data_IF_899812789787
#
_entry.id   IF_899812789787
#
_cell.length_a   1.000
_cell.length_b   1.000
_cell.length_c   1.000
_cell.angle_alpha   90.00
_cell.angle_beta   90.00
_cell.angle_gamma   90.00
#
_symmetry.space_group_name_H-M   'P 1'
#
loop_
_entity.id
_entity.type
_entity.pdbx_description
1 polymer ?
#
# COMPACT_ATOMS: atom_id res chain seq x y z
N UNK A 1 20.65 -10.21 7.51
CA UNK A 1 19.86 -9.90 7.97
C UNK A 1 19.83 -8.43 7.42
N UNK A 2 19.52 -7.80 6.54
CA UNK A 2 19.13 -6.35 6.32
C UNK A 2 17.78 -6.13 7.22
N UNK A 3 18.28 -5.31 8.19
CA UNK A 3 17.03 -4.41 9.15
C UNK A 3 16.53 -3.78 8.41
N UNK A 4 15.33 -4.24 8.49
CA UNK A 4 14.07 -3.56 8.00
C UNK A 4 13.34 -2.17 8.37
N UNK A 5 14.16 -1.77 9.34
CA UNK A 5 13.84 -0.54 10.24
C UNK A 5 14.08 0.87 9.42
N UNK A 6 14.59 0.32 8.33
CA UNK A 6 15.68 1.45 7.76
C UNK A 6 14.77 2.01 6.26
N UNK A 7 13.79 1.35 6.27
CA UNK A 7 12.94 1.99 5.24
C UNK A 7 11.69 2.83 6.13
N UNK A 8 12.07 4.08 4.94
CA UNK A 8 11.06 5.23 5.60
C UNK A 8 9.46 4.71 5.71
N UNK A 9 8.92 4.90 6.63
CA UNK A 9 7.39 5.07 6.46
C UNK A 9 6.73 5.95 6.30
N UNK A 10 5.51 5.92 5.23
CA UNK A 10 5.06 7.20 4.77
C UNK A 10 4.11 8.20 6.36
N UNK A 11 3.85 7.16 7.17
CA UNK A 11 3.71 8.14 8.39
C UNK A 11 4.57 9.07 9.35
N UNK A 12 5.71 8.73 8.71
CA UNK A 12 7.49 9.67 9.25
C UNK A 12 7.00 10.93 8.37
N UNK A 13 6.46 10.78 6.96
CA UNK A 13 6.40 11.76 5.92
C UNK A 13 6.61 13.28 6.07
N UNK A 14 7.35 14.16 5.74
CA UNK A 14 7.86 15.86 6.61
C UNK A 14 6.34 16.53 6.78
N UNK A 15 5.86 16.32 5.05
CA UNK A 15 4.21 17.05 5.21
C UNK A 15 3.30 16.86 6.09
N UNK A 16 3.18 15.72 7.08
CA UNK A 16 2.40 14.82 8.04
C UNK A 16 3.02 15.89 8.88
N UNK A 17 4.01 16.41 9.77
CA UNK A 17 4.75 17.10 11.17
C UNK A 17 3.62 18.16 11.65
N UNK A 18 3.02 18.79 10.49
CA UNK A 18 2.27 19.60 11.41
C UNK A 18 0.43 19.17 12.09
N UNK A 19 0.44 18.28 11.55
CA UNK A 19 -0.60 17.29 12.28
C UNK A 19 -0.30 16.83 13.61
N UNK A 20 0.46 16.36 13.60
CA UNK A 20 1.45 15.38 14.73
C UNK A 20 0.78 15.96 16.36
N UNK A 21 1.06 17.27 16.49
CA UNK A 21 0.33 17.18 17.77
C UNK A 21 -1.14 17.29 18.14
N UNK A 22 -2.07 17.24 17.11
CA UNK A 22 -3.26 16.69 16.91
C UNK A 22 -3.54 15.94 17.05
N UNK A 23 -3.49 14.45 16.17
CA UNK A 23 -2.69 13.25 16.74
C UNK A 23 -2.65 12.94 17.82
N UNK A 24 -1.49 13.26 18.67
CA UNK A 24 -1.11 13.05 19.59
C UNK A 24 -1.67 13.92 21.25
N UNK A 25 -2.58 14.49 20.73
CA UNK A 25 -3.59 15.43 21.23
C UNK A 25 -5.11 14.22 21.53
N UNK A 26 -5.29 14.00 20.53
CA UNK A 26 -6.47 12.73 20.21
C UNK A 26 -5.97 11.86 21.17
N UNK A 27 -5.39 11.14 20.57
CA UNK A 27 -5.01 9.71 21.29
C UNK A 27 -4.77 9.99 22.89
N UNK A 28 -4.01 10.85 23.55
CA UNK A 28 -3.81 11.59 24.73
C UNK A 28 -5.01 11.42 25.28
N UNK A 29 -5.90 12.27 24.84
CA UNK A 29 -7.28 12.22 25.44
C UNK A 29 -8.27 10.78 25.10
N UNK A 30 -8.14 10.05 24.58
CA UNK A 30 -8.90 9.02 24.52
C UNK A 30 -8.31 7.63 25.15
N UNK A 31 -6.98 7.89 25.16
CA UNK A 31 -6.61 7.39 26.45
C UNK A 31 -7.13 7.48 27.87
N UNK A 32 -6.90 8.75 28.47
CA UNK A 32 -6.72 9.33 29.60
C UNK A 32 -8.69 8.81 29.83
N UNK A 33 -9.38 8.78 28.91
CA UNK A 33 -10.92 8.50 29.08
C UNK A 33 -11.21 7.37 29.29
N UNK A 34 -10.01 6.24 28.53
CA UNK A 34 -10.30 4.81 28.39
C UNK A 34 -9.96 4.56 29.97
N UNK A 35 -8.77 4.93 30.79
CA UNK A 35 -8.62 5.20 32.13
C UNK A 35 -9.64 5.15 33.46
N UNK A 36 -10.30 6.01 32.89
CA UNK A 36 -11.40 6.85 33.57
C UNK A 36 -12.59 5.78 33.49
N UNK A 37 -12.54 4.99 32.27
CA UNK A 37 -13.76 4.18 32.27
C UNK A 37 -15.02 4.99 31.62
N UNK A 38 -14.60 6.34 30.56
CA UNK A 38 -15.56 6.83 30.07
C UNK A 38 -15.56 6.48 28.20
N UNK A 39 -16.82 6.41 27.83
CA UNK A 39 -16.88 6.19 26.67
C UNK A 39 -16.61 7.07 25.76
N UNK A 40 -16.86 8.22 26.50
CA UNK A 40 -16.72 9.52 25.19
C UNK A 40 -15.68 10.59 25.51
N UNK A 41 -14.94 11.27 24.43
CA UNK A 41 -14.16 12.69 25.29
C UNK A 41 -14.57 13.64 23.92
N UNK A 42 -14.33 14.55 24.16
CA UNK A 42 -14.31 15.94 23.60
C UNK A 42 -13.09 15.52 22.56
N UNK A 43 -13.39 16.04 21.34
CA UNK A 43 -12.74 15.93 20.27
C UNK A 43 -12.94 17.39 19.32
N UNK A 44 -11.98 18.37 19.13
CA UNK A 44 -12.15 19.26 18.19
C UNK A 44 -12.04 19.20 16.29
N UNK A 45 -12.12 19.55 15.86
CA UNK A 45 -12.46 19.13 14.02
C UNK A 45 -10.93 19.02 13.87
N UNK A 46 -9.73 19.89 14.42
CA UNK A 46 -8.76 19.22 13.99
C UNK A 46 -7.90 18.40 14.14
N UNK A 47 -8.17 17.28 15.44
CA UNK A 47 -8.01 16.55 15.87
C UNK A 47 -8.85 15.07 14.92
N UNK A 48 -10.08 15.62 14.68
CA UNK A 48 -10.66 14.72 13.88
C UNK A 48 -10.19 14.60 12.84
N UNK A 49 -9.83 15.67 12.09
CA UNK A 49 -9.11 15.91 10.09
C UNK A 49 -7.65 14.93 10.42
N UNK A 50 -6.74 15.52 11.56
CA UNK A 50 -5.62 14.86 11.55
C UNK A 50 -5.80 13.08 11.87
N UNK A 51 -6.87 12.98 12.76
CA UNK A 51 -6.65 11.32 13.19
C UNK A 51 -7.21 10.46 11.54
N UNK A 52 -8.20 11.35 10.93
CA UNK A 52 -8.51 11.02 9.83
C UNK A 52 -7.60 10.63 8.76
N UNK A 53 -6.70 11.49 8.40
CA UNK A 53 -5.65 11.58 7.99
C UNK A 53 -4.44 10.47 8.34
N UNK A 54 -3.69 10.60 9.49
CA UNK A 54 -3.50 9.57 9.95
C UNK A 54 -3.64 7.82 9.71
N UNK A 55 -4.91 7.85 9.57
CA UNK A 55 -5.75 6.43 9.52
C UNK A 55 -5.50 5.66 7.85
N UNK A 56 -5.25 6.99 6.97
CA UNK A 56 -5.47 6.64 5.38
C UNK A 56 -3.99 6.45 4.99
N UNK A 57 -3.16 6.96 5.60
CA UNK A 57 -1.43 7.25 5.75
C UNK A 57 -1.28 5.08 5.86
N UNK A 58 -2.13 5.28 7.83
CA UNK A 58 -1.55 4.06 8.42
C UNK A 58 -2.01 2.74 7.53
N UNK A 59 -3.37 2.73 6.76
CA UNK A 59 -3.75 2.23 5.49
C UNK A 59 -2.91 1.54 4.24
N UNK A 60 -2.03 2.75 3.95
CA UNK A 60 -0.98 2.39 3.00
C UNK A 60 0.39 1.77 3.75
N UNK A 61 0.50 2.15 4.57
CA UNK A 61 1.46 1.84 5.36
C UNK A 61 1.65 0.14 5.85
N UNK A 62 0.70 0.07 6.17
CA UNK A 62 0.16 -1.54 6.53
C UNK A 62 0.20 -2.31 4.97
N UNK A 63 -0.46 -1.75 4.27
CA UNK A 63 -0.67 -2.46 3.19
C UNK A 63 1.12 -3.00 2.03
N UNK A 64 1.81 -1.55 2.02
CA UNK A 64 3.47 -2.02 1.96
C UNK A 64 4.29 -2.76 2.44
N UNK A 65 3.81 -2.99 3.91
CA UNK A 65 4.37 -4.00 4.76
C UNK A 65 4.13 -5.24 4.32
N UNK A 66 2.83 -5.45 4.01
CA UNK A 66 1.97 -6.77 4.14
C UNK A 66 2.56 -7.03 2.24
N UNK A 67 3.05 -5.78 1.27
CA UNK A 67 3.80 -6.53 0.14
C UNK A 67 5.09 -6.38 0.77
N UNK A 68 5.95 -6.23 1.62
CA UNK A 68 7.70 -6.03 1.92
C UNK A 68 7.79 -7.94 2.29
N UNK A 69 6.27 -8.27 3.07
CA UNK A 69 6.23 -9.44 3.84
C UNK A 69 6.63 -10.36 2.26
N UNK A 70 5.01 -10.14 1.49
CA UNK A 70 5.49 -11.10 0.00
C UNK A 70 6.61 -10.88 -0.52
N UNK A 71 7.14 -10.02 -0.75
CA UNK A 71 9.12 -9.77 -1.42
C UNK A 71 9.95 -10.55 -0.70
N UNK A 72 9.65 -10.29 0.83
CA UNK A 72 10.72 -11.22 1.63
C UNK A 72 10.43 -12.67 1.17
N UNK A 73 9.70 -13.09 1.57
CA UNK A 73 9.11 -15.04 0.86
C UNK A 73 9.90 -15.17 -0.34
N UNK A 74 9.61 -14.43 -1.01
CA UNK A 74 10.03 -15.06 -2.34
C UNK A 74 11.41 -14.76 -2.57
N UNK A 75 12.08 -13.50 -2.33
CA UNK A 75 13.44 -13.26 -2.11
C UNK A 75 14.35 -14.67 -1.46
N UNK A 76 13.86 -14.91 0.05
CA UNK A 76 14.04 -16.32 0.83
C UNK A 76 14.25 -17.55 -0.65
N UNK A 77 12.64 -18.06 -1.17
CA UNK A 77 12.58 -18.89 -1.79
C UNK A 77 14.24 -18.98 -2.95
N UNK A 78 14.25 -17.76 -3.12
CA UNK A 78 15.67 -17.82 -4.43
C UNK A 78 16.54 -18.29 -3.89
N UNK A 79 16.79 -18.64 -3.06
CA UNK A 79 18.34 -19.11 -1.89
C UNK A 79 17.65 -20.50 -1.87
N UNK A 80 16.81 -21.34 -1.84
CA UNK A 80 16.36 -22.25 -0.92
C UNK A 80 16.96 -23.73 -1.94
N UNK A 81 17.51 -24.48 -1.29
CA UNK A 81 17.98 -25.80 -1.86
C UNK A 81 16.82 -26.17 -3.00
N UNK A 82 15.28 -26.10 -2.31
CA UNK A 82 14.44 -27.14 -3.06
C UNK A 82 13.52 -26.47 -3.44
N UNK A 83 13.17 -25.02 -4.16
CA UNK A 83 12.46 -23.81 -3.91
C UNK A 83 11.03 -24.76 -4.06
N UNK A 84 9.78 -24.46 -3.70
CA UNK A 84 8.68 -25.08 -3.92
C UNK A 84 7.60 -24.23 -5.12
N UNK A 85 7.48 -24.26 -6.02
CA UNK A 85 6.26 -24.00 -6.83
C UNK A 85 4.81 -23.41 -6.59
N UNK A 86 4.23 -24.49 -5.94
CA UNK A 86 3.25 -23.99 -4.85
C UNK A 86 3.14 -22.46 -3.85
N UNK A 87 4.54 -22.53 -2.88
CA UNK A 87 4.45 -21.56 -2.15
C UNK A 87 5.01 -20.29 -2.93
N UNK A 88 5.63 -20.39 -3.75
CA UNK A 88 5.86 -19.08 -4.46
C UNK A 88 4.62 -18.57 -5.39
N UNK A 89 3.59 -19.72 -5.65
CA UNK A 89 2.47 -19.44 -6.71
C UNK A 89 1.78 -18.28 -5.31
N UNK A 90 1.53 -18.97 -4.00
CA UNK A 90 0.77 -18.56 -3.09
C UNK A 90 0.93 -16.78 -2.23
N UNK A 91 2.54 -16.66 -2.37
CA UNK A 91 3.12 -15.40 -1.80
C UNK A 91 2.65 -14.41 -3.25
N UNK A 92 3.47 -15.11 -4.49
CA UNK A 92 3.25 -13.85 -5.97
C UNK A 92 1.39 -13.66 -5.86
N UNK A 93 0.77 -14.53 -5.58
CA UNK A 93 -0.53 -14.25 -5.46
C UNK A 93 -1.30 -12.79 -4.90
N UNK A 94 -0.94 -13.25 -3.33
CA UNK A 94 -0.93 -12.74 -2.22
C UNK A 94 -0.58 -11.30 -2.93
N UNK A 95 0.74 -10.52 -3.48
CA UNK A 95 0.94 -10.19 -3.43
C UNK A 95 0.37 -9.13 -5.00
N UNK A 96 -0.19 -9.95 -5.90
CA UNK A 96 -0.85 -9.45 -7.01
C UNK A 96 -2.29 -8.61 -6.48
N UNK A 97 -2.80 -9.46 -5.72
CA UNK A 97 -4.36 -9.08 -5.01
C UNK A 97 -3.86 -7.99 -4.22
N UNK A 98 -2.94 -7.60 -3.42
CA UNK A 98 -2.84 -6.37 -2.60
C UNK A 98 -2.33 -5.26 -2.92
N UNK A 99 -1.55 -5.34 -3.85
CA UNK A 99 -0.88 -4.33 -4.55
C UNK A 99 -1.61 -2.75 -5.45
N UNK A 100 -2.63 -3.95 -5.71
CA UNK A 100 -3.92 -2.97 -6.84
C UNK A 100 -4.75 -2.25 -6.03
N UNK A 101 -4.85 -2.91 -4.52
CA UNK A 101 -5.33 -2.15 -3.90
C UNK A 101 -4.88 -0.91 -2.87
N UNK A 102 -3.49 -0.60 -3.75
CA UNK A 102 -2.88 0.79 -3.02
C UNK A 102 -3.41 1.62 -3.73
N UNK A 103 -4.31 1.57 -4.95
CA UNK A 103 -4.69 2.78 -5.59
C UNK A 103 -5.97 3.18 -5.24
N UNK A 104 -6.62 2.49 -4.95
CA UNK A 104 -7.85 2.65 -4.25
C UNK A 104 -7.61 3.62 -2.37
N UNK A 105 -6.58 3.03 -1.92
CA UNK A 105 -5.67 3.46 -0.25
C UNK A 105 -5.67 5.17 -0.64
N UNK A 106 -4.96 5.38 -1.92
CA UNK A 106 -4.38 6.12 -2.09
C UNK A 106 -5.05 7.61 -2.57
N UNK A 107 -6.66 7.08 -3.62
CA UNK A 107 -7.66 7.95 -3.05
C UNK A 107 -8.35 8.45 -2.69
N UNK A 108 -8.56 7.52 -1.50
CA UNK A 108 -9.27 7.78 -0.01
C UNK A 108 -8.21 8.98 0.69
N UNK A 109 -6.94 8.41 0.90
CA UNK A 109 -6.13 9.42 1.47
C UNK A 109 -6.44 11.08 1.02
N UNK A 110 -6.24 11.08 -0.31
CA UNK A 110 -6.79 12.57 -0.99
C UNK A 110 -8.23 13.02 -0.85
N UNK A 111 -8.82 11.97 -1.37
CA UNK A 111 -10.54 12.49 -0.59
C UNK A 111 -10.43 13.02 1.06
N UNK A 112 -10.17 11.84 2.05
CA UNK A 112 -9.74 13.26 3.74
C UNK A 112 -9.33 13.80 3.32
N UNK A 113 -7.36 14.01 3.18
CA UNK A 113 -7.17 14.99 3.16
C UNK A 113 -7.93 16.44 2.44
N UNK A 114 -8.57 16.50 1.39
CA UNK A 114 -8.90 17.37 1.03
C UNK A 114 -10.89 17.60 1.40
N UNK A 115 -11.16 17.08 2.86
CA UNK A 115 -12.78 16.93 3.42
C UNK A 115 -13.33 16.55 2.29
N UNK A 116 -13.19 15.90 1.57
CA UNK A 116 -14.36 15.47 0.33
C UNK A 116 -15.65 14.33 1.16
N UNK A 117 -16.72 14.31 0.92
CA UNK A 117 -17.78 14.16 1.38
C UNK A 117 -17.23 12.37 1.58
N UNK A 118 -17.34 11.89 2.41
CA UNK A 118 -16.84 10.15 2.59
C UNK A 118 -17.53 9.15 2.64
N UNK A 119 -19.07 9.35 2.14
CA UNK A 119 -20.10 8.22 1.57
C UNK A 119 -19.55 8.40 0.08
N UNK A 120 -18.59 9.28 -0.37
CA UNK A 120 -18.73 9.28 -1.78
C UNK A 120 -17.40 8.61 -2.15
N UNK A 121 -15.95 8.73 -1.69
CA UNK A 121 -14.80 8.27 -1.59
C UNK A 121 -14.80 6.89 -1.29
N UNK A 122 -15.72 6.84 -0.40
CA UNK A 122 -15.38 5.26 0.57
C UNK A 122 -16.07 4.63 -0.57
N UNK A 123 -17.08 4.26 -1.55
CA UNK A 123 -18.60 4.24 -2.15
C UNK A 123 -17.29 3.43 -3.18
N UNK A 124 -18.25 2.40 -4.16
CA UNK A 124 -17.78 2.24 -5.35
C UNK A 124 -17.95 3.16 -6.17
N UNK A 125 -16.99 3.52 -7.30
CA UNK A 125 -15.99 4.40 -7.33
C UNK A 125 -16.14 5.17 -7.09
N UNK A 126 -15.20 5.45 -5.82
CA UNK A 126 -14.83 6.57 -5.44
C UNK A 126 -13.19 7.26 -6.07
N UNK A 127 -13.00 6.66 -6.19
CA UNK A 127 -11.90 6.76 -7.29
C UNK A 127 -11.95 7.65 -7.77
N UNK A 128 -13.13 7.48 -8.77
CA UNK A 128 -13.73 8.26 -10.38
C UNK A 128 -14.03 9.56 -9.50
N UNK A 129 -14.79 9.94 -8.70
CA UNK A 129 -15.02 11.10 -7.69
C UNK A 129 -13.94 11.99 -7.36
N UNK A 130 -13.21 10.93 -6.67
CA UNK A 130 -11.63 11.93 -6.37
C UNK A 130 -10.83 12.37 -7.29
N UNK A 131 -11.24 11.53 -8.66
CA UNK A 131 -10.81 11.99 -9.70
C UNK A 131 -10.84 13.23 -10.48
N UNK A 132 -12.38 13.54 -10.29
CA UNK A 132 -12.95 14.84 -10.80
C UNK A 132 -13.15 15.86 -9.96
N UNK A 133 -12.66 15.68 -8.81
CA UNK A 133 -13.02 16.37 -7.49
C UNK A 133 -11.17 17.48 -7.89
N UNK A 134 -10.10 16.31 -8.32
CA UNK A 134 -9.05 16.82 -8.26
C UNK A 134 -8.41 17.41 -9.84
N UNK A 135 -9.22 16.87 -11.11
CA UNK A 135 -8.14 17.19 -11.98
C UNK A 135 -8.39 18.25 -12.58
N UNK A 136 -9.29 19.35 -11.90
CA UNK A 136 -9.20 20.75 -12.57
C UNK A 136 -8.51 22.01 -11.28
N UNK A 137 -9.16 21.87 -9.70
CA UNK A 137 -8.87 22.29 -8.78
C UNK A 137 -7.34 21.90 -8.26
N UNK A 138 -7.15 20.90 -8.85
CA UNK A 138 -5.93 19.96 -7.68
C UNK A 138 -5.18 19.29 -8.99
N UNK A 139 -4.91 19.77 -9.95
CA UNK A 139 -4.25 19.08 -11.29
C UNK A 139 -2.40 18.19 -11.22
N UNK A 140 -2.09 18.60 -9.66
CA UNK A 140 -0.66 17.99 -9.24
C UNK A 140 -1.01 16.84 -8.46
N UNK A 141 -2.20 17.21 -7.55
CA UNK A 141 -2.80 15.68 -6.96
C UNK A 141 -3.45 14.69 -8.03
N UNK A 142 -4.14 15.42 -9.02
CA UNK A 142 -4.19 14.37 -9.85
C UNK A 142 -3.77 13.61 -10.80
N UNK A 143 -2.48 14.49 -11.34
CA UNK A 143 -1.17 13.68 -11.68
C UNK A 143 -0.46 12.64 -10.45
N UNK A 144 -0.39 12.87 -9.39
CA UNK A 144 0.26 11.78 -8.77
C UNK A 144 -0.46 10.66 -7.86
N UNK A 145 -2.16 10.99 -7.99
CA UNK A 145 -2.75 9.45 -7.80
C UNK A 145 -2.58 8.94 -9.23
N UNK A 146 -2.27 9.37 -10.52
CA UNK A 146 -2.40 8.67 -12.04
C UNK A 146 -1.02 7.76 -11.69
N UNK A 147 0.44 8.63 -11.06
CA UNK A 147 1.58 8.01 -11.29
C UNK A 147 1.29 6.61 -10.21
N UNK A 148 0.38 6.65 -9.17
CA UNK A 148 0.27 5.45 -7.92
C UNK A 148 -0.29 4.51 -9.19
N UNK A 149 -1.47 4.97 -9.33
CA UNK A 149 -2.21 3.78 -10.50
C UNK A 149 -1.46 3.17 -11.77
N UNK A 150 -0.44 4.23 -12.46
CA UNK A 150 0.65 4.09 -13.51
C UNK A 150 1.69 3.05 -13.35
N UNK A 151 2.34 2.63 -11.85
CA UNK A 151 2.95 1.89 -11.09
C UNK A 151 2.79 0.33 -11.00
N UNK A 152 0.93 0.49 -10.92
CA UNK A 152 0.66 -0.91 -10.40
C UNK A 152 0.06 -1.98 -11.64
N UNK A 153 -0.01 -0.89 -13.00
CA UNK A 153 -1.08 -0.47 -14.23
C UNK A 153 -0.94 -2.39 -14.61
N UNK A 154 0.67 -2.94 -14.66
CA UNK A 154 0.83 -4.32 -15.33
C UNK A 154 -0.24 -5.56 -14.63
N UNK A 155 -0.38 -5.31 -13.06
CA UNK A 155 -0.86 -6.50 -12.29
C UNK A 155 -2.69 -6.23 -12.55
N UNK A 156 -3.09 -5.53 -13.31
CA UNK A 156 -4.58 -5.07 -13.65
C UNK A 156 -5.03 -6.35 -14.27
N UNK A 157 -4.40 -7.15 -15.28
CA UNK A 157 -5.01 -8.11 -15.80
C UNK A 157 -4.84 -9.24 -15.23
N UNK A 158 -3.54 -9.74 -14.39
CA UNK A 158 -3.33 -10.99 -13.20
C UNK A 158 -3.66 -10.75 -12.33
N UNK A 159 -4.40 -9.66 -12.25
CA UNK A 159 -5.28 -9.53 -10.57
C UNK A 159 -6.85 -9.61 -11.08
N UNK A 160 -7.23 -9.64 -11.98
CA UNK A 160 -8.48 -9.97 -12.43
C UNK A 160 -8.43 -11.14 -13.21
N UNK A 161 -7.49 -12.19 -13.55
CA UNK A 161 -7.61 -13.27 -13.72
C UNK A 161 -7.94 -14.53 -12.54
N UNK A 162 -6.88 -13.75 -11.43
CA UNK A 162 -6.94 -14.40 -10.02
C UNK A 162 -8.63 -14.16 -9.51
N UNK A 163 -9.56 -13.23 -9.03
CA UNK A 163 -10.44 -13.50 -8.97
C UNK A 163 -11.88 -13.82 -9.75
N UNK A 164 -11.05 -14.13 -11.31
CA UNK A 164 -12.40 -14.95 -11.62
C UNK A 164 -11.92 -16.29 -11.67
N UNK A 165 -10.93 -16.90 -10.16
CA UNK A 165 -10.93 -18.22 -9.62
C UNK A 165 -9.69 -18.99 -10.58
N UNK A 166 -9.39 -18.54 -11.56
CA UNK A 166 -7.64 -18.97 -11.89
C UNK A 166 -6.45 -18.65 -10.66
N UNK A 167 -5.55 -20.00 -10.94
CA UNK A 167 -4.44 -19.67 -10.16
C UNK A 167 -3.69 -19.13 -10.88
N UNK A 168 -2.66 -18.01 -10.52
CA UNK A 168 -1.78 -17.35 -11.02
C UNK A 168 -0.84 -18.72 -11.69
N UNK A 169 -0.01 -18.47 -12.76
CA UNK A 169 0.38 -18.95 -13.72
C UNK A 169 0.81 -18.72 -14.35
N UNK A 170 2.04 -19.15 -14.93
CA UNK A 170 3.21 -18.81 -16.14
C UNK A 170 3.49 -20.10 -16.84
N UNK A 171 4.45 -20.17 -18.21
CA UNK A 171 4.77 -21.23 -18.29
C UNK A 171 5.67 -21.84 -17.64
N UNK A 172 6.65 -21.40 -16.94
CA UNK A 172 7.64 -21.83 -16.51
C UNK A 172 7.12 -22.85 -15.06
N UNK A 173 6.11 -21.53 -14.37
CA UNK A 173 5.28 -22.51 -12.75
C UNK A 173 4.74 -23.31 -13.07
N UNK A 174 3.95 -23.48 -14.73
CA UNK A 174 2.87 -25.02 -15.05
C UNK A 174 4.14 -25.93 -15.45
N UNK A 175 5.49 -25.59 -15.88
CA UNK A 175 6.43 -26.86 -15.79
C UNK A 175 6.95 -27.29 -15.12
N UNK A 176 7.53 -26.17 -14.02
CA UNK A 176 8.13 -26.66 -12.49
C UNK A 176 6.78 -27.43 -11.79
N UNK A 177 5.46 -27.16 -11.54
CA UNK A 177 4.45 -28.00 -10.86
C UNK A 177 3.76 -28.68 -11.68
N UNK A 178 4.34 -29.10 -13.12
CA UNK A 178 4.29 -30.27 -13.94
C UNK A 178 5.35 -31.31 -13.40
N UNK A 179 5.97 -31.04 -13.39
CA UNK A 179 7.58 -31.94 -13.22
C UNK A 179 7.28 -32.53 -11.63
N UNK A 180 7.22 -31.71 -10.47
CA UNK A 180 6.76 -32.49 -9.29
C UNK A 180 5.74 -32.95 -9.31
N UNK A 181 4.75 -33.04 -9.89
CA UNK A 181 3.55 -33.34 -9.45
C UNK A 181 3.42 -34.76 -10.57
N UNK A 182 4.30 -34.92 -11.17
CA UNK A 182 4.63 -36.43 -12.18
C UNK A 182 5.60 -36.97 -12.42
N UNK A 183 6.36 -36.34 -11.24
CA UNK A 183 7.91 -37.25 -10.81
C UNK A 183 8.76 -37.39 -12.01
N UNK A 184 8.52 -36.29 -12.99
CA UNK A 184 8.72 -36.32 -14.20
C UNK A 184 10.82 -36.07 -14.21
N UNK A 185 11.52 -37.35 -14.87
CA UNK A 185 12.65 -37.95 -14.86
C UNK A 185 13.55 -35.92 -15.92
N UNK A 186 13.74 -34.74 -15.76
CA UNK A 186 14.37 -34.27 -16.04
C UNK A 186 16.30 -34.74 -16.02
N UNK A 187 16.75 -35.66 -16.12
CA UNK A 187 18.24 -35.86 -16.28
C UNK A 187 18.93 -35.14 -15.70
N UNK A 188 19.81 -34.28 -17.23
CA UNK A 188 20.63 -33.40 -16.27
C UNK A 188 20.45 -31.76 -16.00
N UNK A 189 19.35 -31.74 -16.02
CA UNK A 189 18.66 -30.38 -15.88
C UNK A 189 18.66 -30.19 -14.82
N UNK A 190 19.42 -29.19 -13.92
CA UNK A 190 18.76 -28.73 -12.29
C UNK A 190 17.55 -27.98 -12.25
N UNK A 191 16.78 -28.26 -12.41
CA UNK A 191 15.43 -27.89 -12.08
C UNK A 191 15.15 -27.37 -10.84
N UNK A 192 16.16 -27.82 -9.71
CA UNK A 192 16.39 -26.64 -8.36
C UNK A 192 16.76 -25.36 -8.75
N UNK A 193 17.94 -25.05 -9.75
CA UNK A 193 18.22 -23.40 -9.90
C UNK A 193 17.67 -22.77 -10.91
N UNK A 194 16.93 -23.72 -11.36
CA UNK A 194 15.77 -23.11 -12.08
C UNK A 194 14.59 -22.20 -11.56
N UNK A 195 14.28 -23.22 -10.13
CA UNK A 195 13.17 -23.03 -9.38
C UNK A 195 13.95 -21.33 -8.61
N UNK A 196 14.92 -21.29 -8.34
CA UNK A 196 15.40 -20.27 -7.58
C UNK A 196 15.89 -19.22 -8.33
N UNK A 197 16.45 -19.12 -9.88
CA UNK A 197 16.96 -18.16 -10.29
C UNK A 197 15.36 -17.63 -11.04
N UNK A 198 13.80 -18.27 -11.53
CA UNK A 198 12.67 -17.79 -11.54
C UNK A 198 11.92 -17.14 -10.35
N UNK A 199 12.33 -17.40 -9.20
CA UNK A 199 12.09 -16.99 -7.61
C UNK A 199 13.06 -15.40 -7.37
N UNK A 200 13.75 -16.13 -7.77
CA UNK A 200 14.78 -14.43 -7.81
C UNK A 200 14.54 -13.05 -8.70
N UNK A 201 14.32 -13.99 -9.57
CA UNK A 201 13.11 -12.90 -10.80
C UNK A 201 11.93 -12.02 -10.36
N UNK A 202 11.27 -13.04 -9.83
CA UNK A 202 9.98 -11.92 -9.77
C UNK A 202 10.23 -11.57 -7.91
N UNK A 203 11.19 -12.14 -7.17
CA UNK A 203 11.31 -11.17 -6.05
C UNK A 203 11.74 -9.72 -6.70
N UNK A 204 12.80 -9.61 -7.78
CA UNK A 204 13.59 -8.40 -7.98
C UNK A 204 12.14 -7.43 -8.76
N UNK A 205 11.18 -8.19 -9.09
CA UNK A 205 9.99 -7.62 -10.02
C UNK A 205 9.10 -6.59 -8.79
N UNK A 206 8.82 -7.74 -7.82
CA UNK A 206 8.08 -6.80 -6.58
C UNK A 206 8.93 -5.78 -5.94
N UNK A 207 10.52 -6.30 -5.59
CA UNK A 207 11.09 -5.02 -5.14
C UNK A 207 10.39 -3.80 -5.77
N UNK A 208 11.02 -3.66 -7.01
CA UNK A 208 10.94 -2.61 -7.85
C UNK A 208 9.83 -2.07 -8.06
N UNK A 209 8.65 -2.81 -7.90
CA UNK A 209 7.04 -2.21 -7.94
C UNK A 209 7.26 -1.59 -6.56
N UNK A 210 7.43 -2.45 -5.29
CA UNK A 210 7.42 -1.64 -3.73
C UNK A 210 7.98 -0.34 -3.72
N UNK A 211 9.59 0.18 -4.79
CA UNK A 211 10.22 1.14 -4.70
C UNK A 211 9.22 2.02 -5.55
N UNK A 212 8.72 2.02 -6.47
CA UNK A 212 7.97 2.56 -7.53
C UNK A 212 6.76 2.95 -6.60
N UNK A 213 6.26 2.33 -5.95
CA UNK A 213 5.25 2.80 -5.23
C UNK A 213 5.42 3.86 -3.86
N UNK A 214 6.26 3.23 -3.77
CA UNK A 214 7.38 4.17 -2.21
C UNK A 214 7.37 5.51 -2.58
N UNK A 215 7.72 5.83 -4.12
CA UNK A 215 8.34 7.04 -4.77
C UNK A 215 6.98 7.96 -5.16
N UNK A 216 6.16 7.51 -5.73
CA UNK A 216 4.74 7.31 -6.14
C UNK A 216 3.97 8.61 -4.70
N UNK A 217 3.55 7.82 -3.52
CA UNK A 217 2.93 7.93 -2.27
C UNK A 217 4.11 9.00 -1.90
N UNK A 218 5.19 9.20 -1.46
CA UNK A 218 5.72 10.24 -0.90
C UNK A 218 5.67 11.13 -2.09
N UNK A 219 5.49 11.73 -3.48
CA UNK A 219 5.10 12.37 -4.14
C UNK A 219 3.33 12.75 -4.16
N UNK A 220 2.49 11.99 -3.96
CA UNK A 220 1.38 12.23 -3.30
C UNK A 220 1.37 13.29 -1.91
N UNK A 221 2.24 12.43 -0.62
CA UNK A 221 1.89 13.08 0.56
C UNK A 221 2.72 14.55 0.25
N UNK A 222 3.71 14.87 -0.63
CA UNK A 222 4.21 16.42 -0.69
C UNK A 222 2.75 16.87 -1.01
N UNK A 223 2.08 16.71 -2.52
CA UNK A 223 1.27 17.40 -3.16
C UNK A 223 -0.07 17.43 -2.04
N UNK A 224 0.14 16.97 -0.92
CA UNK A 224 -1.09 17.16 -0.14
C UNK A 224 -0.74 17.90 1.18
N UNK A 225 0.83 18.40 1.29
CA UNK A 225 1.52 19.51 2.37
C UNK A 225 0.54 20.47 2.74
N UNK A 226 0.61 21.25 1.71
CA UNK A 226 -0.31 22.66 1.78
C UNK A 226 -1.48 22.43 2.05
N UNK A 227 -2.80 21.21 1.93
CA UNK A 227 -4.04 21.18 2.61
C UNK A 227 -3.44 20.54 3.75
N UNK A 228 -2.95 19.81 4.36
CA UNK A 228 -2.73 19.65 5.72
C UNK A 228 -2.19 21.08 6.86
N UNK A 229 -0.98 21.96 6.03
CA UNK A 229 -1.09 23.40 6.49
C UNK A 229 -1.95 24.21 6.46
N UNK A 230 -2.74 24.02 5.66
CA UNK A 230 -4.19 25.06 5.69
C UNK A 230 -5.44 24.62 6.71
N UNK A 231 -5.00 23.29 7.08
CA UNK A 231 -5.97 22.73 8.02
C UNK A 231 -5.32 22.95 9.29
N UNK A 232 -4.02 22.85 9.69
CA UNK A 232 -3.60 23.19 10.66
C UNK A 232 -3.62 24.95 11.28
N UNK A 233 -3.87 25.79 10.17
CA UNK A 233 -3.84 27.13 10.13
C UNK A 233 -5.39 27.74 10.47
N UNK A 234 -6.38 26.87 10.07
CA UNK A 234 -7.71 27.69 9.90
C UNK A 234 -7.77 26.91 11.37
N UNK A 235 -7.56 26.46 12.14
CA UNK A 235 -7.65 25.76 13.57
C UNK A 235 -7.44 27.01 14.59
N UNK A 236 -5.73 27.39 14.25
CA UNK A 236 -4.82 28.53 14.99
C UNK A 236 -5.97 29.83 15.31
N UNK A 237 -6.42 29.61 14.06
CA UNK A 237 -7.27 31.25 13.76
C UNK A 237 -8.34 31.33 14.59
N UNK A 238 -9.25 30.19 14.85
CA UNK A 238 -10.58 29.84 15.66
C UNK A 238 -10.42 30.40 17.02
N UNK A 239 -8.77 29.92 17.46
CA UNK A 239 -8.69 29.79 18.84
C UNK A 239 -8.11 30.98 19.55
N UNK A 240 -8.06 32.33 18.62
CA UNK A 240 -7.49 33.42 18.79
C UNK A 240 -8.72 34.58 18.61
#
# INVERSE_FOLDING_TARGET
MRDTSTDKNLVDHPSLVVLFPHMHSYYEKGLTNHLEGKDRFQVSAIETYATGVFSRVDELDTALVSLRLACRFVTELGSEPSPSPAIYRYHYENFVLRVIGLVDRAHRLVGASLLLPSEKYEAMGGNSFVQKATKTKHPKLFSALGAVADAVNSYRGPRNELIHSSAYSSRELGIFVGIEQFNVDTGSVDVNELKREYSSAGAAEIERTIRQLMATLTALLDELGPAFSIAHKFNASQTN
#
